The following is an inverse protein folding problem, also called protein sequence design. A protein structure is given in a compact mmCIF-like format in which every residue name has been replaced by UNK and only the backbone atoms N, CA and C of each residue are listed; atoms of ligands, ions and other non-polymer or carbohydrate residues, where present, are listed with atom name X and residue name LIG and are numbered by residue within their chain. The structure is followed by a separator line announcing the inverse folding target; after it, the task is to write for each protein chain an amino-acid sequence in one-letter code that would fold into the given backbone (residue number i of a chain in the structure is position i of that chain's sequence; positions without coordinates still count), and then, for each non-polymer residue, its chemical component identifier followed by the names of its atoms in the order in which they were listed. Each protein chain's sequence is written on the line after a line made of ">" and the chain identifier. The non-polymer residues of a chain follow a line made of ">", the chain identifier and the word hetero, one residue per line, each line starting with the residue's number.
data_IF_973236799313
#
_entry.id   IF_973236799313
#
_cell.length_a   1.000
_cell.length_b   1.000
_cell.length_c   1.000
_cell.angle_alpha   90.00
_cell.angle_beta   90.00
_cell.angle_gamma   90.00
#
_symmetry.space_group_name_H-M   'P 1'
#
loop_
_entity.id
_entity.type
_entity.pdbx_description
1 polymer ?
#
# COMPACT_ATOMS: atom_id res chain seq x y z
N UNK A 1 -18.39 -0.95 14.23
CA UNK A 1 -17.32 -0.52 14.93
C UNK A 1 -17.46 1.39 15.27
N UNK A 2 -17.03 0.98 16.32
CA UNK A 2 -17.51 2.55 17.00
C UNK A 2 -16.72 3.77 16.14
N UNK A 3 -17.21 4.85 15.69
CA UNK A 3 -16.85 5.65 15.51
C UNK A 3 -16.23 7.34 16.51
N UNK A 4 -16.48 6.99 17.52
CA UNK A 4 -16.45 8.07 18.21
C UNK A 4 -15.35 7.75 18.70
N UNK A 5 -14.49 9.17 18.52
CA UNK A 5 -13.42 9.83 19.28
C UNK A 5 -13.06 9.95 20.81
N UNK A 6 -14.78 10.68 20.78
CA UNK A 6 -14.70 11.69 22.13
C UNK A 6 -16.39 11.68 22.22
N UNK A 7 -17.13 11.41 23.44
CA UNK A 7 -18.21 11.63 23.56
C UNK A 7 -18.97 12.34 22.61
N UNK A 8 -18.55 13.19 22.40
CA UNK A 8 -19.20 14.46 21.08
C UNK A 8 -19.07 14.53 19.95
N UNK A 9 -17.77 13.91 19.63
CA UNK A 9 -17.01 13.79 18.17
C UNK A 9 -16.72 12.45 17.50
N UNK A 10 -17.74 11.95 16.42
CA UNK A 10 -17.88 10.98 15.21
C UNK A 10 -17.28 11.28 13.80
N UNK A 11 -16.36 10.07 13.91
CA UNK A 11 -15.85 10.61 12.32
C UNK A 11 -16.36 9.65 11.53
N UNK A 12 -16.61 10.46 10.36
CA UNK A 12 -18.01 9.37 9.52
C UNK A 12 -16.81 8.72 8.88
N UNK A 13 -17.51 7.59 7.87
CA UNK A 13 -16.96 6.56 7.64
C UNK A 13 -16.35 6.55 6.41
N UNK A 14 -16.51 7.37 6.05
CA UNK A 14 -15.47 7.97 4.19
C UNK A 14 -14.23 8.56 4.58
N UNK A 15 -14.47 9.08 6.11
CA UNK A 15 -13.09 10.39 6.11
C UNK A 15 -11.84 9.24 6.30
N UNK A 16 -11.76 7.95 6.95
CA UNK A 16 -10.93 7.06 7.31
C UNK A 16 -9.89 7.00 6.37
N UNK A 17 -10.36 7.47 4.61
CA UNK A 17 -8.88 7.37 3.62
C UNK A 17 -8.04 8.50 4.02
N UNK A 18 -8.40 9.74 4.88
CA UNK A 18 -7.63 11.05 5.06
C UNK A 18 -6.74 10.70 5.71
N UNK A 19 -6.48 9.38 6.60
CA UNK A 19 -5.19 9.00 7.42
C UNK A 19 -4.69 8.34 6.06
N UNK A 20 -4.89 7.90 5.37
CA UNK A 20 -3.99 7.73 4.32
C UNK A 20 -3.12 8.65 3.48
N UNK A 21 -3.73 10.22 2.95
CA UNK A 21 -3.10 11.33 2.77
C UNK A 21 -2.24 12.39 3.54
N UNK A 22 -2.49 12.04 5.10
CA UNK A 22 -2.23 12.62 5.85
C UNK A 22 -0.49 12.33 6.06
N UNK A 23 -0.80 10.64 6.17
CA UNK A 23 0.79 9.76 6.44
C UNK A 23 1.44 10.10 5.20
N UNK A 24 0.97 10.00 3.95
CA UNK A 24 1.61 10.40 2.79
C UNK A 24 2.51 12.03 2.82
N UNK A 25 1.38 12.95 3.27
CA UNK A 25 2.03 14.45 3.13
C UNK A 25 2.60 14.22 4.03
N UNK A 26 3.02 13.47 5.53
CA UNK A 26 4.10 13.70 6.81
C UNK A 26 4.77 13.18 6.25
N UNK A 27 4.88 11.93 5.85
CA UNK A 27 6.23 11.31 5.21
C UNK A 27 7.19 12.14 4.34
N UNK A 28 6.38 12.57 3.27
CA UNK A 28 7.15 13.82 2.50
C UNK A 28 7.86 14.47 3.18
N UNK A 29 7.57 15.43 3.44
CA UNK A 29 7.57 16.40 4.68
C UNK A 29 8.92 16.21 5.45
N UNK A 30 8.82 14.73 6.38
CA UNK A 30 10.06 14.33 6.84
C UNK A 30 10.99 13.93 5.90
N UNK A 31 11.12 13.43 5.23
CA UNK A 31 11.79 12.63 3.88
C UNK A 31 12.70 13.79 3.51
N UNK A 32 12.09 14.83 2.53
CA UNK A 32 12.86 15.62 2.22
C UNK A 32 13.38 16.86 3.69
N UNK A 33 12.92 17.43 4.52
CA UNK A 33 13.33 17.84 5.75
C UNK A 33 13.97 17.61 6.97
N UNK A 34 13.83 16.18 6.52
CA UNK A 34 15.04 16.18 8.10
C UNK A 34 15.88 14.66 7.13
N UNK A 35 15.21 13.50 6.78
CA UNK A 35 16.10 12.44 6.43
C UNK A 35 16.81 12.78 5.33
N UNK A 36 16.89 13.57 4.26
CA UNK A 36 17.86 13.93 3.21
C UNK A 36 18.64 14.61 3.59
N UNK A 37 18.76 15.70 4.73
CA UNK A 37 19.57 16.64 4.93
C UNK A 37 20.55 15.67 6.00
N UNK A 38 19.76 15.02 7.07
CA UNK A 38 20.38 14.10 8.28
C UNK A 38 21.36 13.18 7.28
N UNK A 39 21.06 12.29 6.37
CA UNK A 39 22.18 11.10 5.62
C UNK A 39 23.23 12.42 4.78
N UNK A 40 22.65 13.10 4.35
CA UNK A 40 23.62 14.20 3.26
C UNK A 40 24.61 14.79 4.95
N UNK A 41 24.54 15.04 5.76
CA UNK A 41 25.04 15.85 6.80
C UNK A 41 26.15 14.55 7.26
N UNK A 42 25.68 13.55 7.24
CA UNK A 42 26.18 12.07 7.97
C UNK A 42 27.13 11.56 6.94
N UNK A 43 27.06 11.67 5.25
CA UNK A 43 27.98 10.72 4.84
C UNK A 43 29.04 12.32 3.84
N UNK A 44 28.29 13.42 4.06
CA UNK A 44 29.18 14.72 3.72
C UNK A 44 29.52 15.13 2.21
N UNK A 45 28.03 14.11 1.67
CA UNK A 45 27.91 14.50 0.20
C UNK A 45 26.12 14.71 0.05
N UNK A 46 25.90 15.35 -1.10
CA UNK A 46 24.16 15.10 -1.30
C UNK A 46 24.17 13.50 -1.44
N UNK A 47 23.51 13.18 -0.68
CA UNK A 47 22.64 11.80 -1.14
C UNK A 47 20.90 11.52 -0.81
N UNK A 48 20.66 10.82 -2.31
CA UNK A 48 19.74 10.94 -2.43
C UNK A 48 19.48 8.97 -2.45
N UNK A 49 18.11 8.18 -1.83
CA UNK A 49 18.29 6.84 -1.43
C UNK A 49 17.58 6.49 -2.96
N UNK A 50 18.37 5.08 -3.61
CA UNK A 50 18.30 4.74 -4.50
C UNK A 50 17.17 4.27 -5.19
N UNK A 51 16.31 4.73 -6.53
CA UNK A 51 14.85 4.35 -6.63
C UNK A 51 14.57 3.25 -6.46
N UNK A 52 15.13 2.29 -6.77
CA UNK A 52 14.95 0.79 -6.63
C UNK A 52 14.60 0.79 -5.04
N UNK A 53 16.02 1.02 -4.03
CA UNK A 53 15.25 0.68 -3.05
C UNK A 53 13.85 1.29 -2.36
N UNK A 54 14.11 2.84 -2.74
CA UNK A 54 12.60 3.30 -2.25
C UNK A 54 11.45 2.12 -2.61
N UNK A 55 11.21 2.09 -3.67
CA UNK A 55 9.86 1.15 -4.71
C UNK A 55 10.48 0.28 -3.75
N UNK A 56 11.25 -0.78 -3.24
CA UNK A 56 11.38 -1.74 -2.48
C UNK A 56 10.97 -1.47 -1.53
N UNK A 57 11.23 -0.69 -0.35
CA UNK A 57 10.59 -0.46 0.76
C UNK A 57 9.09 -0.25 0.94
N UNK A 58 9.07 0.58 -0.03
CA UNK A 58 7.07 0.88 -0.53
C UNK A 58 6.29 -0.68 -0.51
N UNK A 59 6.87 -1.23 -1.26
CA UNK A 59 6.21 -2.65 -1.36
C UNK A 59 6.56 -3.57 -0.49
N UNK A 60 7.04 -3.71 0.50
CA UNK A 60 7.59 -4.03 1.70
C UNK A 60 6.51 -3.96 2.65
N UNK A 61 6.42 -2.34 3.09
CA UNK A 61 5.58 -1.68 3.66
C UNK A 61 3.86 -1.87 3.41
N UNK A 62 3.64 -1.95 2.46
CA UNK A 62 2.09 -2.30 1.77
C UNK A 62 1.82 -4.25 2.49
N UNK A 63 2.71 -5.12 2.16
CA UNK A 63 2.61 -6.29 2.36
C UNK A 63 2.26 -6.35 4.10
N UNK A 64 3.29 -5.31 4.87
CA UNK A 64 3.10 -5.18 6.49
C UNK A 64 1.64 -4.69 6.38
N UNK A 65 1.33 -3.55 5.68
CA UNK A 65 0.02 -2.92 5.86
C UNK A 65 -1.56 -3.54 5.47
N UNK A 66 -1.19 -5.08 4.53
CA UNK A 66 -1.92 -5.52 4.41
C UNK A 66 -2.07 -7.09 5.41
N UNK A 67 -0.95 -7.53 5.93
CA UNK A 67 -0.84 -8.45 7.03
C UNK A 67 -2.03 -7.57 8.26
N UNK A 68 -1.24 -6.36 8.27
CA UNK A 68 -1.97 -5.92 9.17
C UNK A 68 -3.64 -5.81 9.32
N UNK A 69 -4.22 -5.17 8.13
CA UNK A 69 -5.39 -5.20 7.50
C UNK A 69 -6.17 -6.67 8.11
N UNK A 70 -5.47 -7.61 7.57
CA UNK A 70 -6.15 -9.18 7.83
C UNK A 70 -6.39 -9.07 9.36
N UNK A 71 -5.02 -8.94 10.32
CA UNK A 71 -5.31 -9.11 11.42
C UNK A 71 -6.73 -8.21 12.48
N UNK A 72 -6.74 -6.63 11.40
CA UNK A 72 -7.68 -5.96 12.23
C UNK A 72 -9.04 -6.68 12.22
N UNK A 73 -8.97 -7.11 10.61
CA UNK A 73 -10.54 -7.63 10.29
C UNK A 73 -10.95 -8.57 11.07
N UNK A 74 -9.99 -10.11 11.11
CA UNK A 74 -10.05 -11.23 11.87
C UNK A 74 -10.74 -10.60 13.34
N UNK A 75 -9.66 -9.52 14.15
CA UNK A 75 -9.78 -9.54 15.74
C UNK A 75 -11.59 -8.29 15.35
N UNK A 76 -12.18 -7.85 14.67
CA UNK A 76 -13.02 -7.29 14.34
C UNK A 76 -14.25 -8.67 14.22
N UNK A 77 -14.19 -9.17 13.33
CA UNK A 77 -14.73 -10.33 13.34
C UNK A 77 -15.40 -11.12 13.93
N UNK A 78 -14.09 -11.64 14.96
CA UNK A 78 -14.36 -12.28 15.97
C UNK A 78 -15.18 -11.78 17.23
N UNK A 79 -15.22 -10.28 17.32
CA UNK A 79 -16.06 -9.35 17.96
C UNK A 79 -17.52 -9.51 17.88
N UNK A 80 -17.99 -9.25 16.56
CA UNK A 80 -19.11 -9.22 15.97
C UNK A 80 -19.64 -10.55 16.01
N UNK A 81 -19.07 -11.69 15.87
CA UNK A 81 -19.29 -13.57 16.75
C UNK A 81 -20.29 -13.07 17.68
N UNK A 82 -18.94 -12.74 18.38
CA UNK A 82 -18.82 -13.15 19.99
C UNK A 82 -20.44 -12.24 20.65
N UNK A 83 -20.75 -10.82 19.68
CA UNK A 83 -21.75 -10.56 20.48
C UNK A 83 -22.86 -10.40 19.33
N UNK A 84 -23.31 -11.80 18.85
CA UNK A 84 -24.57 -12.71 17.88
C UNK A 84 -24.73 -11.73 16.65
N UNK A 85 -23.92 -10.01 16.55
CA UNK A 85 -23.94 -9.85 15.04
C UNK A 85 -24.16 -9.98 14.00
N UNK A 86 -23.84 -11.45 13.63
CA UNK A 86 -23.40 -12.13 12.24
C UNK A 86 -24.72 -11.91 11.25
N UNK A 87 -25.73 -11.92 11.29
CA UNK A 87 -27.01 -11.65 10.55
C UNK A 87 -27.28 -10.41 11.00
N UNK A 88 -26.66 -9.20 11.23
CA UNK A 88 -27.33 -8.05 11.55
C UNK A 88 -25.80 -7.16 10.95
N UNK A 89 -26.20 -6.61 9.74
CA UNK A 89 -25.27 -5.75 8.45
C UNK A 89 -24.87 -4.49 9.36
N UNK A 90 -26.25 -3.83 10.31
CA UNK A 90 -26.19 -2.42 10.12
C UNK A 90 -25.46 -2.57 12.01
N UNK A 91 -25.55 -3.96 12.27
CA UNK A 91 -25.15 -3.49 13.45
C UNK A 91 -23.35 -3.24 13.72
N UNK A 92 -23.48 -2.69 15.01
CA UNK A 92 -22.01 -1.90 15.36
C UNK A 92 -20.90 -2.49 16.42
N UNK A 93 -20.27 -3.23 16.19
CA UNK A 93 -19.02 -4.17 16.25
C UNK A 93 -18.52 -3.13 17.89
N UNK A 94 -18.29 -3.26 18.91
CA UNK A 94 -17.99 -2.54 19.82
C UNK A 94 -16.53 -2.57 20.00
N UNK A 95 -15.64 -2.32 19.53
CA UNK A 95 -14.60 -2.09 18.47
C UNK A 95 -14.44 -0.54 17.97
N UNK A 96 -13.19 -0.04 18.48
CA UNK A 96 -12.94 1.58 18.16
C UNK A 96 -12.59 1.16 16.51
N UNK A 97 -12.67 2.31 15.86
CA UNK A 97 -12.60 2.02 14.39
C UNK A 97 -11.35 2.85 14.20
N UNK A 98 -10.30 3.47 15.35
CA UNK A 98 -9.33 3.64 15.63
C UNK A 98 -8.14 2.69 15.19
N UNK A 99 -8.30 1.36 15.09
CA UNK A 99 -8.02 -0.04 14.66
C UNK A 99 -7.30 0.01 13.11
N UNK A 100 -8.48 0.78 12.13
CA UNK A 100 -8.03 0.95 10.95
C UNK A 100 -6.89 2.04 10.52
N UNK A 101 -6.71 2.74 11.61
CA UNK A 101 -5.28 4.12 11.38
C UNK A 101 -3.90 3.45 11.30
N UNK A 102 -3.54 2.53 11.63
CA UNK A 102 -2.39 1.73 11.43
C UNK A 102 -2.28 1.52 9.56
N UNK A 103 -3.07 0.56 9.65
CA UNK A 103 -3.08 0.27 8.26
C UNK A 103 -3.24 1.39 7.07
N UNK A 104 -3.82 2.46 7.28
CA UNK A 104 -4.00 3.66 6.60
C UNK A 104 -2.78 4.25 6.52
N UNK A 105 -2.00 4.63 7.72
CA UNK A 105 -0.46 5.07 7.80
C UNK A 105 0.42 4.64 7.29
N UNK A 106 0.22 3.34 7.57
CA UNK A 106 1.48 2.32 6.77
C UNK A 106 0.90 2.61 5.30
N UNK A 107 0.47 2.27 4.76
CA UNK A 107 -0.49 2.44 3.10
C UNK A 107 0.28 4.06 2.34
N UNK A 108 -0.11 4.84 3.24
CA UNK A 108 0.24 6.45 2.94
C UNK A 108 1.88 6.69 2.83
N UNK A 109 2.09 5.81 3.68
CA UNK A 109 3.91 5.93 3.85
C UNK A 109 4.82 4.83 2.69
N UNK A 110 4.16 3.73 2.73
CA UNK A 110 4.12 2.72 1.43
C UNK A 110 4.30 3.24 0.09
N UNK A 111 2.87 4.25 -0.26
CA UNK A 111 2.68 4.91 -1.57
C UNK A 111 3.55 6.21 -1.82
N UNK A 112 3.57 6.80 -0.62
CA UNK A 112 5.13 7.96 -1.11
C UNK A 112 6.20 7.37 -1.32
N UNK A 113 6.65 5.78 -1.04
CA UNK A 113 8.17 5.51 -1.36
C UNK A 113 7.55 4.99 -2.37
N UNK A 114 6.83 4.57 -2.73
CA UNK A 114 6.89 3.66 -4.39
C UNK A 114 6.25 4.74 -5.41
N UNK A 115 5.00 5.79 -5.32
CA UNK A 115 4.94 6.64 -6.13
C UNK A 115 6.12 7.10 -6.39
N UNK A 116 6.90 8.08 -5.99
CA UNK A 116 7.66 8.96 -6.56
C UNK A 116 8.72 8.24 -6.16
N UNK A 117 8.89 6.70 -6.16
CA UNK A 117 10.27 6.14 -6.75
C UNK A 117 10.02 5.85 -8.09
N UNK A 118 9.19 5.08 -8.55
CA UNK A 118 8.10 4.71 -10.00
C UNK A 118 8.35 6.10 -10.30
N UNK A 119 7.62 7.07 -10.15
CA UNK A 119 7.84 8.78 -11.18
C UNK A 119 9.39 8.83 -11.31
N UNK A 120 10.47 8.89 -10.42
CA UNK A 120 11.14 9.46 -10.47
C UNK A 120 12.14 8.15 -11.58
N UNK A 121 12.10 6.54 -11.31
CA UNK A 121 12.57 5.64 -12.21
C UNK A 121 12.17 6.15 -13.91
N UNK A 122 10.88 6.07 -14.18
CA UNK A 122 10.57 6.36 -15.71
C UNK A 122 10.82 7.76 -15.98
N UNK A 123 10.84 8.83 -15.10
CA UNK A 123 11.48 9.74 -15.94
C UNK A 123 13.48 9.82 -16.41
N UNK A 124 14.00 9.02 -15.19
CA UNK A 124 15.12 8.66 -15.46
C UNK A 124 15.36 7.67 -16.24
N UNK A 125 14.84 6.96 -16.57
CA UNK A 125 15.00 5.81 -17.37
C UNK A 125 14.82 5.98 -19.23
N UNK A 126 13.85 7.03 -19.04
CA UNK A 126 12.82 7.70 -20.93
C UNK A 126 13.90 8.90 -20.92
N UNK A 127 13.90 9.22 -22.21
CA UNK A 127 14.40 10.67 -22.77
C UNK A 127 13.51 11.52 -22.50
N UNK A 128 14.08 12.72 -22.08
CA UNK A 128 13.52 13.74 -21.75
C UNK A 128 12.32 14.52 -22.73
N UNK A 129 12.35 13.96 -24.08
CA UNK A 129 11.64 14.07 -25.13
C UNK A 129 9.83 13.25 -24.94
N UNK A 130 10.65 12.04 -24.11
CA UNK A 130 9.56 11.14 -23.70
C UNK A 130 8.59 11.42 -22.65
N UNK A 131 8.69 12.31 -21.96
CA UNK A 131 8.31 12.94 -20.50
C UNK A 131 6.72 12.98 -20.32
N UNK A 132 5.78 12.69 -21.47
CA UNK A 132 4.51 12.56 -21.92
C UNK A 132 4.35 11.07 -21.60
N UNK A 133 5.06 10.36 -21.94
CA UNK A 133 5.07 8.61 -21.84
C UNK A 133 5.21 8.31 -21.09
N UNK A 134 6.14 8.79 -20.02
CA UNK A 134 6.88 8.49 -18.44
C UNK A 134 5.35 8.74 -17.73
N UNK A 135 4.71 9.91 -17.71
CA UNK A 135 3.61 9.99 -17.02
C UNK A 135 2.37 9.15 -17.42
N UNK A 136 2.05 9.18 -18.66
CA UNK A 136 1.22 8.29 -18.98
C UNK A 136 1.06 6.70 -18.57
N UNK A 137 2.48 6.02 -18.60
CA UNK A 137 2.17 4.70 -18.20
C UNK A 137 2.90 4.35 -16.72
N UNK A 138 2.41 5.95 -15.82
CA UNK A 138 2.13 5.83 -13.98
C UNK A 138 1.03 5.59 -14.22
N UNK A 139 -0.13 5.95 -14.74
CA UNK A 139 -1.42 6.07 -14.81
C UNK A 139 -1.85 5.04 -15.52
N UNK A 140 -1.58 4.94 -16.76
CA UNK A 140 -1.70 3.57 -16.79
C UNK A 140 -1.88 2.13 -16.20
N UNK A 141 -0.62 2.26 -15.44
CA UNK A 141 -0.40 1.37 -14.82
C UNK A 141 -1.18 1.25 -13.12
N UNK A 142 -1.90 2.51 -12.87
CA UNK A 142 -3.12 2.55 -12.60
C UNK A 142 -4.34 2.37 -12.60
N UNK A 143 -4.45 2.42 -14.15
CA UNK A 143 -5.75 1.58 -14.56
C UNK A 143 -5.85 -0.08 -14.42
N UNK A 144 -4.56 -0.42 -14.67
CA UNK A 144 -4.10 -1.97 -15.01
C UNK A 144 -4.66 -2.25 -13.35
N UNK A 145 -4.34 -1.70 -12.23
CA UNK A 145 -4.18 -2.17 -10.93
C UNK A 145 -5.37 -1.94 -10.98
N UNK A 146 -6.42 -1.01 -11.44
CA UNK A 146 -8.05 -1.22 -10.68
C UNK A 146 -8.38 -2.01 -11.47
N UNK A 147 -8.41 -2.53 -12.64
CA UNK A 147 -8.76 -3.89 -13.25
C UNK A 147 -8.60 -5.17 -13.00
N UNK A 148 -7.36 -5.53 -12.13
CA UNK A 148 -6.88 -6.48 -11.36
C UNK A 148 -7.37 -6.80 -10.07
N UNK A 149 -7.40 -5.24 -9.61
CA UNK A 149 -8.62 -5.30 -7.89
C UNK A 149 -10.12 -5.66 -8.54
N UNK A 150 -10.38 -5.25 -9.26
CA UNK A 150 -12.19 -5.84 -9.29
C UNK A 150 -11.83 -7.41 -9.96
N UNK A 151 -11.24 -7.64 -10.93
CA UNK A 151 -10.72 -8.71 -11.53
C UNK A 151 -10.44 -9.98 -10.30
N UNK A 152 -9.69 -9.59 -9.23
CA UNK A 152 -9.43 -10.41 -7.64
C UNK A 152 -10.89 -10.40 -7.10
N UNK A 153 -11.43 -9.28 -6.95
CA UNK A 153 -12.93 -9.54 -5.82
C UNK A 153 -13.41 -10.22 -6.77
N UNK A 154 -14.13 -10.34 -8.48
CA UNK A 154 -14.90 -11.24 -8.79
C UNK A 154 -14.28 -12.49 -8.78
N UNK A 155 -13.02 -13.05 -9.35
CA UNK A 155 -12.59 -13.73 -8.89
C UNK A 155 -13.14 -14.71 -7.50
N UNK A 156 -12.63 -14.21 -6.84
CA UNK A 156 -12.94 -14.83 -4.79
C UNK A 156 -13.95 -14.77 -4.99
N UNK A 157 -15.18 -14.24 -5.98
CA UNK A 157 -16.60 -13.69 -5.55
C UNK A 157 -17.05 -15.19 -5.98
N UNK A 158 -16.48 -15.21 -6.96
CA UNK A 158 -17.34 -16.62 -7.64
C UNK A 158 -16.63 -17.93 -7.09
N UNK A 159 -15.41 -18.06 -6.12
CA UNK A 159 -14.77 -19.32 -6.16
C UNK A 159 -15.72 -19.71 -4.76
N UNK A 160 -16.24 -18.55 -3.78
CA UNK A 160 -16.46 -18.42 -2.44
C UNK A 160 -17.54 -18.70 -2.05
N UNK A 161 -18.22 -17.99 -3.49
CA UNK A 161 -20.02 -18.53 -3.44
C UNK A 161 -20.44 -19.61 -4.07
N UNK A 162 -19.30 -20.33 -4.53
CA UNK A 162 -19.65 -21.82 -5.25
C UNK A 162 -20.62 -22.54 -4.33
N UNK A 163 -21.58 -23.69 -4.52
CA UNK A 163 -22.72 -24.27 -3.45
C UNK A 163 -23.44 -24.22 -3.05
N UNK A 164 -23.81 -22.61 -2.95
CA UNK A 164 -24.95 -21.88 -2.60
C UNK A 164 -24.41 -21.22 -0.51
N UNK A 165 -23.15 -21.11 -0.73
CA UNK A 165 -22.28 -20.66 0.45
C UNK A 165 -22.13 -18.78 -0.03
N UNK A 166 -22.30 -18.24 1.43
CA UNK A 166 -21.82 -16.73 1.21
C UNK A 166 -20.51 -16.22 0.55
N UNK A 167 -20.46 -15.29 -0.22
CA UNK A 167 -19.39 -14.77 -0.33
C UNK A 167 -18.44 -14.39 0.49
N UNK A 168 -17.06 -14.38 0.44
CA UNK A 168 -16.36 -13.79 1.20
C UNK A 168 -16.32 -11.61 1.21
N UNK A 169 -16.77 -12.02 0.05
CA UNK A 169 -16.73 -10.38 -0.17
C UNK A 169 -18.23 -9.62 -0.42
N UNK A 170 -19.01 -10.25 0.50
CA UNK A 170 -20.74 -10.09 0.64
C UNK A 170 -21.36 -8.54 1.53
N UNK A 171 -22.37 -8.41 0.47
CA UNK A 171 -22.49 -7.44 1.48
C UNK A 171 -22.80 -7.19 3.06
N UNK A 172 -23.18 -8.40 3.64
CA UNK A 172 -22.73 -8.52 5.30
C UNK A 172 -21.48 -8.32 5.67
N UNK A 173 -20.92 -7.37 6.01
CA UNK A 173 -19.55 -7.51 6.39
C UNK A 173 -19.50 -8.24 7.52
N UNK A 174 -20.39 -8.44 8.56
CA UNK A 174 -20.11 -9.58 9.71
C UNK A 174 -20.42 -10.83 9.76
N UNK A 175 -20.92 -11.22 8.21
CA UNK A 175 -21.06 -12.56 7.82
C UNK A 175 -20.03 -13.27 6.84
N UNK A 176 -19.64 -12.08 6.08
CA UNK A 176 -18.54 -12.18 5.41
C UNK A 176 -17.06 -12.02 6.29
N UNK A 177 -16.35 -13.06 5.07
CA UNK A 177 -14.76 -13.28 5.25
C UNK A 177 -13.57 -12.63 4.42
N UNK A 178 -14.46 -11.12 5.16
CA UNK A 178 -12.86 -10.34 4.60
C UNK A 178 -11.71 -10.24 5.69
N UNK A 179 -11.71 -10.86 6.11
CA UNK A 179 -9.93 -11.61 7.06
C UNK A 179 -9.46 -12.59 5.87
N UNK A 180 -9.63 -13.52 5.11
CA UNK A 180 -9.85 -14.30 4.10
C UNK A 180 -8.60 -13.31 2.50
N UNK A 181 -9.41 -12.27 2.65
CA UNK A 181 -10.26 -11.42 1.33
C UNK A 181 -8.76 -10.75 1.56
N UNK A 182 -8.43 -10.33 2.68
CA UNK A 182 -7.10 -9.35 3.48
C UNK A 182 -5.53 -10.49 3.04
N UNK A 183 -6.07 -11.48 3.60
CA UNK A 183 -5.07 -12.51 3.57
C UNK A 183 -4.59 -12.74 2.10
N UNK A 184 -5.14 -12.99 0.97
CA UNK A 184 -5.03 -13.59 0.02
C UNK A 184 -4.36 -11.57 -1.02
N UNK A 185 -4.81 -10.98 -0.48
CA UNK A 185 -4.04 -9.63 -0.78
C UNK A 185 -3.00 -9.41 -0.04
N UNK A 186 -2.68 -10.08 1.16
CA UNK A 186 -1.17 -10.25 1.72
C UNK A 186 -0.30 -11.15 0.85
N UNK A 187 -0.42 -12.31 0.58
CA UNK A 187 -0.16 -13.09 -0.07
C UNK A 187 0.19 -12.88 -1.80
N UNK A 188 -0.36 -11.81 -2.42
CA UNK A 188 -0.42 -11.42 -3.87
C UNK A 188 1.13 -10.51 -3.41
N UNK A 189 0.65 -9.15 -2.67
CA UNK A 189 1.71 -8.50 -1.84
C UNK A 189 2.96 -9.47 -1.94
N UNK A 190 3.21 -10.53 -1.18
CA UNK A 190 4.31 -10.85 -1.00
C UNK A 190 4.50 -11.16 -2.36
N UNK A 191 3.72 -11.80 -3.03
CA UNK A 191 4.44 -12.63 -4.46
C UNK A 191 4.77 -11.78 -5.45
N UNK A 192 4.60 -10.67 -5.31
CA UNK A 192 4.45 -8.68 -6.25
C UNK A 192 6.06 -8.26 -5.75
N UNK A 193 6.22 -8.35 -4.33
CA UNK A 193 7.79 -7.86 -3.65
C UNK A 193 8.66 -8.93 -3.95
N UNK A 194 8.77 -10.44 -4.25
CA UNK A 194 9.75 -11.09 -4.68
C UNK A 194 9.54 -10.90 -6.13
N UNK A 195 8.48 -10.95 -6.99
CA UNK A 195 8.69 -10.48 -7.84
C UNK A 195 9.74 -9.60 -8.30
N UNK A 196 9.49 -8.41 -7.82
CA UNK A 196 10.18 -7.11 -7.95
C UNK A 196 11.91 -7.14 -7.66
N UNK A 197 11.50 -7.78 -6.45
CA UNK A 197 13.06 -8.14 -6.13
C UNK A 197 14.15 -8.74 -7.33
N UNK A 198 13.24 -9.99 -7.87
CA UNK A 198 13.93 -10.52 -8.88
C UNK A 198 13.93 -9.62 -10.19
N UNK A 199 13.06 -9.01 -10.74
CA UNK A 199 13.04 -7.84 -11.82
C UNK A 199 14.38 -6.94 -11.40
N UNK A 200 14.27 -6.04 -10.17
CA UNK A 200 15.17 -5.61 -9.76
C UNK A 200 16.79 -5.92 -9.97
N UNK A 201 17.13 -7.01 -9.63
CA UNK A 201 18.09 -7.56 -9.90
C UNK A 201 18.28 -8.23 -11.05
N UNK A 202 17.53 -8.71 -11.66
CA UNK A 202 17.87 -8.99 -13.48
C UNK A 202 17.97 -7.49 -13.85
N UNK A 203 17.45 -6.59 -13.60
CA UNK A 203 17.63 -5.41 -14.04
C UNK A 203 18.83 -4.32 -14.14
N UNK A 204 20.02 -5.25 -12.92
CA UNK A 204 20.99 -4.37 -12.64
C UNK A 204 20.92 -3.04 -12.23
N UNK A 205 22.10 -2.35 -12.49
CA UNK A 205 22.47 -1.06 -11.86
C UNK A 205 21.50 -0.24 -13.20
N UNK A 206 20.50 1.09 -12.00
CA UNK A 206 19.82 1.82 -12.79
C UNK A 206 20.73 3.19 -13.43
N UNK A 207 20.14 3.72 -14.58
CA UNK A 207 20.60 4.47 -15.73
C UNK A 207 22.17 5.61 -14.58
N UNK A 208 21.61 6.31 -13.82
CA UNK A 208 22.45 7.27 -13.11
C UNK A 208 23.60 6.85 -11.90
N UNK A 209 23.45 5.35 -11.63
CA UNK A 209 24.59 4.75 -10.91
C UNK A 209 25.46 3.72 -11.92
N UNK A 210 24.71 3.72 -13.51
CA UNK A 210 25.72 3.14 -14.44
C UNK A 210 26.32 4.64 -14.88
N UNK A 211 25.89 5.11 -15.16
CA UNK A 211 26.88 6.67 -15.43
C UNK A 211 28.10 7.31 -14.19
N UNK A 212 27.48 7.03 -12.87
CA UNK A 212 28.60 7.64 -11.74
C UNK A 212 29.57 5.91 -12.17
N UNK A 213 29.38 4.83 -12.43
CA UNK A 213 30.33 3.74 -12.67
C UNK A 213 31.42 4.02 -13.78
N UNK A 214 30.87 4.48 -14.71
CA UNK A 214 31.28 4.68 -15.85
C UNK A 214 32.15 6.33 -15.85
N UNK A 215 31.83 6.81 -14.64
CA UNK A 215 32.79 8.00 -14.96
C UNK A 215 34.13 7.87 -13.29
N UNK A 216 33.93 6.41 -13.13
CA UNK A 216 35.63 6.78 -11.74
C UNK A 216 36.09 5.98 -13.06
N UNK A 217 37.49 6.51 -13.48
CA UNK A 217 38.65 5.92 -14.37
C UNK A 217 39.80 5.05 -13.78
N UNK A 218 40.00 4.05 -14.50
CA UNK A 218 40.48 2.72 -13.57
C UNK A 218 41.16 2.98 -12.45
N UNK A 219 41.30 3.19 -11.61
CA UNK A 219 42.81 3.19 -10.44
C UNK A 219 43.31 1.70 -10.55
#
# INVERSE_FOLDING_TARGET
>A
MDRHLTKKFQIPAGSYGMFNVISLALWVILYDRVILPLISKMKGKSVRIGVKLRMGIGLFLTCIAMVVSAIVENARRREAIRDGFQNNPQAIVKMSAMWLVPQFCLNGIAEAFTAIGQTEFFYSELPKSMSSIAAALFVLGLAVANLLASAVVSIIDDITSKGGKDSWVSSNINKSRFDNYYWVLAILSFINLFYYFLCAWAYGPSGRQATKVKALPGR
#
